data_IF_831250494727
#
_entry.id   IF_831250494727
#
_cell.length_a   1.000
_cell.length_b   1.000
_cell.length_c   1.000
_cell.angle_alpha   90.00
_cell.angle_beta   90.00
_cell.angle_gamma   90.00
#
_symmetry.space_group_name_H-M   'P 1'
#
loop_
_entity.id
_entity.type
_entity.pdbx_description
1 polymer ?
#
# COMPACT_ATOMS: atom_id res chain seq x y z
N UNK A 1 29.53 2.00 5.55
CA UNK A 1 30.10 0.26 4.62
C UNK A 1 29.17 0.21 4.16
N UNK A 2 27.79 0.27 6.08
CA UNK A 2 26.52 -0.85 5.98
C UNK A 2 25.29 0.08 4.88
N UNK A 3 25.72 1.80 5.25
CA UNK A 3 24.85 2.39 4.46
C UNK A 3 24.57 1.83 2.80
N UNK A 4 25.70 2.06 2.37
CA UNK A 4 25.87 1.61 1.13
C UNK A 4 25.71 0.33 0.56
N UNK A 5 25.71 -0.94 0.96
CA UNK A 5 25.40 -1.90 0.92
C UNK A 5 23.83 -2.05 1.35
N UNK A 6 23.14 -1.25 2.12
CA UNK A 6 21.44 -0.72 2.25
C UNK A 6 21.26 -0.59 0.66
N UNK A 7 21.69 0.81 0.40
CA UNK A 7 21.09 1.13 -0.49
C UNK A 7 21.29 0.25 -2.16
N UNK A 8 22.13 -0.83 -2.52
CA UNK A 8 22.20 -1.89 -3.06
C UNK A 8 21.26 -2.77 -3.48
N UNK A 9 20.63 -3.00 -2.05
CA UNK A 9 19.06 -3.86 -2.15
C UNK A 9 18.06 -2.80 -2.66
N UNK A 10 18.25 -1.75 -3.22
CA UNK A 10 16.89 -1.34 -3.65
C UNK A 10 17.04 -1.50 -5.08
N UNK A 11 17.82 -1.23 -5.61
CA UNK A 11 17.93 -2.19 -7.47
C UNK A 11 17.34 -3.74 -7.31
N UNK A 12 18.06 -4.47 -6.29
CA UNK A 12 17.00 -5.95 -6.37
C UNK A 12 15.98 -6.23 -6.24
N UNK A 13 15.30 -5.37 -5.11
CA UNK A 13 14.02 -5.52 -4.82
C UNK A 13 13.06 -4.41 -6.04
N UNK A 14 13.96 -3.90 -6.73
CA UNK A 14 13.16 -3.45 -7.59
C UNK A 14 13.06 -3.72 -8.84
N UNK A 15 13.88 -4.08 -9.27
CA UNK A 15 13.78 -6.24 -10.60
C UNK A 15 12.97 -7.00 -10.01
N UNK A 16 12.95 -7.36 -8.91
CA UNK A 16 11.69 -8.49 -8.29
C UNK A 16 10.45 -7.54 -8.53
N UNK A 17 10.29 -6.18 -8.29
CA UNK A 17 9.02 -5.62 -7.72
C UNK A 17 8.47 -5.85 -9.26
N UNK A 18 9.58 -5.62 -10.21
CA UNK A 18 8.87 -5.31 -11.78
C UNK A 18 8.45 -6.77 -12.13
N UNK A 19 9.01 -7.82 -11.99
CA UNK A 19 8.77 -9.50 -12.38
C UNK A 19 7.07 -9.27 -11.82
N UNK A 20 6.55 -8.89 -10.07
CA UNK A 20 5.66 -9.05 -9.77
C UNK A 20 4.10 -7.99 -10.88
N UNK A 21 4.74 -6.97 -11.09
CA UNK A 21 3.92 -6.12 -11.70
C UNK A 21 3.91 -6.05 -13.47
N UNK A 22 5.01 -7.39 -13.54
CA UNK A 22 4.42 -7.97 -14.90
C UNK A 22 3.18 -9.29 -14.84
N UNK A 23 2.66 -9.47 -13.72
CA UNK A 23 1.52 -10.28 -13.41
C UNK A 23 0.44 -9.47 -13.42
N UNK A 24 0.27 -8.40 -12.70
CA UNK A 24 -0.87 -7.82 -12.17
C UNK A 24 -0.51 -6.00 -12.36
N UNK A 25 -1.68 -5.52 -12.48
CA UNK A 25 -1.57 -4.07 -12.16
C UNK A 25 -1.51 -3.20 -10.88
N UNK A 26 -1.50 -4.15 -10.20
CA UNK A 26 -1.46 -3.23 -8.71
C UNK A 26 -1.23 -4.38 -7.40
N UNK A 27 -0.86 -4.25 -6.75
CA UNK A 27 -0.51 -5.15 -5.31
C UNK A 27 -1.71 -4.26 -4.59
N UNK A 28 -2.40 -5.33 -3.26
CA UNK A 28 -3.24 -5.06 -2.57
C UNK A 28 -2.62 -5.65 -1.33
N UNK A 29 -2.50 -4.46 -0.24
CA UNK A 29 -2.21 -4.93 0.90
C UNK A 29 -2.85 -4.14 1.85
N UNK A 30 -2.85 -4.33 3.32
CA UNK A 30 -3.30 -3.98 4.64
C UNK A 30 -2.78 -2.25 4.36
N UNK A 31 -3.18 -1.09 4.86
CA UNK A 31 -2.56 -0.03 4.92
C UNK A 31 -2.04 0.04 6.46
N UNK A 32 -1.90 -0.50 7.75
CA UNK A 32 -1.52 -0.88 8.65
C UNK A 32 -1.63 -2.45 9.31
N UNK A 33 -1.16 -2.69 10.40
CA UNK A 33 -0.92 -3.51 10.87
C UNK A 33 -2.93 -4.20 11.87
N UNK A 34 -2.96 -2.69 12.30
CA UNK A 34 -4.43 -2.99 12.89
C UNK A 34 -4.89 -1.37 13.03
N UNK A 35 -6.08 -1.45 13.68
CA UNK A 35 -6.39 0.09 13.97
C UNK A 35 -5.45 0.97 15.49
N UNK A 36 -5.57 2.46 15.02
CA UNK A 36 -4.99 3.35 15.47
C UNK A 36 -4.54 2.47 16.68
N UNK A 37 -3.01 2.84 17.75
CA UNK A 37 -3.05 2.65 18.89
C UNK A 37 -3.91 3.55 19.74
N UNK A 38 -4.55 2.98 21.01
CA UNK A 38 -5.37 4.05 22.00
C UNK A 38 -4.33 4.56 22.50
N UNK A 39 -3.29 4.63 22.47
CA UNK A 39 -2.23 5.36 23.73
C UNK A 39 -1.58 6.28 22.88
N UNK A 40 -1.01 7.37 23.00
CA UNK A 40 -0.31 8.25 22.18
C UNK A 40 1.00 7.97 22.17
N UNK A 41 1.64 7.08 22.77
CA UNK A 41 3.46 6.21 22.89
C UNK A 41 3.60 5.81 21.68
N UNK A 42 3.12 5.47 20.65
CA UNK A 42 3.18 4.98 19.24
C UNK A 42 3.01 5.05 17.96
N UNK A 43 2.86 5.57 16.99
CA UNK A 43 1.80 5.65 15.61
C UNK A 43 1.57 4.17 14.97
N UNK A 44 2.46 3.61 15.49
CA UNK A 44 1.90 2.08 15.22
C UNK A 44 3.11 1.30 13.94
N UNK A 45 3.51 0.37 13.73
CA UNK A 45 3.85 -0.05 12.84
C UNK A 45 3.94 0.05 11.36
N UNK A 46 5.19 0.58 10.43
CA UNK A 46 5.56 0.55 9.23
C UNK A 46 5.56 -0.17 7.97
N UNK A 47 5.61 -1.71 9.12
CA UNK A 47 6.16 -2.64 8.17
C UNK A 47 5.50 -2.61 6.60
N UNK A 48 4.25 -2.04 6.76
CA UNK A 48 3.24 -2.23 5.50
C UNK A 48 3.67 -1.29 4.46
N UNK A 49 4.65 -0.14 4.79
CA UNK A 49 4.75 0.95 4.10
C UNK A 49 6.10 1.38 3.84
N UNK A 50 7.07 0.72 4.86
CA UNK A 50 8.77 1.00 4.65
C UNK A 50 9.36 0.23 3.31
N UNK A 51 8.92 -0.87 2.79
CA UNK A 51 9.13 -1.36 1.41
C UNK A 51 8.67 -0.02 0.43
N UNK A 52 8.27 -0.08 0.56
CA UNK A 52 7.01 1.18 -0.63
C UNK A 52 8.08 2.45 -0.75
N UNK A 53 8.18 2.91 0.37
CA UNK A 53 8.75 4.28 0.41
C UNK A 53 10.56 3.77 0.16
N UNK A 54 10.78 2.67 0.08
CA UNK A 54 12.36 2.15 0.17
C UNK A 54 12.60 2.18 -1.44
N UNK A 55 11.59 1.68 -1.93
CA UNK A 55 11.78 1.08 -3.28
C UNK A 55 11.23 2.26 -4.43
N UNK A 56 10.31 3.63 -3.99
CA UNK A 56 9.85 4.50 -4.62
C UNK A 56 8.84 4.10 -5.43
N UNK A 57 7.98 3.28 -5.04
CA UNK A 57 6.60 2.82 -5.76
C UNK A 57 5.81 4.08 -5.65
N UNK A 58 4.77 4.35 -6.20
CA UNK A 58 3.28 4.92 -6.02
C UNK A 58 2.63 4.11 -5.02
N UNK A 59 2.15 4.41 -3.43
CA UNK A 59 0.98 3.70 -3.03
C UNK A 59 -0.15 4.67 -2.84
N UNK A 60 -1.48 4.73 -2.66
CA UNK A 60 -2.58 5.09 -2.35
C UNK A 60 -3.49 4.34 -1.54
N UNK A 61 -4.05 4.72 -0.08
CA UNK A 61 -4.77 4.23 0.60
C UNK A 61 -6.38 4.84 0.35
N UNK A 62 -7.13 3.81 0.19
CA UNK A 62 -8.26 3.81 0.63
C UNK A 62 -9.36 3.34 2.11
N UNK A 63 -10.28 4.02 2.31
CA UNK A 63 -10.89 3.83 3.41
C UNK A 63 -11.80 2.51 3.39
N UNK A 64 -11.48 1.18 3.43
CA UNK A 64 -12.41 0.60 3.16
C UNK A 64 -13.09 -1.01 3.88
N UNK A 65 -12.00 -0.73 5.08
CA UNK A 65 -12.30 -1.90 6.07
C UNK A 65 -12.50 -1.13 7.60
N UNK A 66 -13.21 -1.86 8.22
CA UNK A 66 -13.56 -1.45 9.84
C UNK A 66 -12.96 -2.64 11.23
N UNK A 67 -12.34 -1.91 11.71
CA UNK A 67 -11.81 -2.80 13.03
C UNK A 67 -12.98 -3.44 13.57
N UNK A 68 -12.73 -4.68 14.37
CA UNK A 68 -13.90 -4.50 15.27
C UNK A 68 -14.56 -3.92 16.48
N UNK A 69 -13.69 -2.90 16.79
CA UNK A 69 -14.56 -1.87 17.54
C UNK A 69 -14.52 -0.74 16.77
N UNK A 70 -14.93 -0.86 15.35
CA UNK A 70 -15.95 0.31 14.95
C UNK A 70 -14.25 1.85 14.38
N UNK A 71 -13.90 1.18 14.28
CA UNK A 71 -12.29 2.29 13.57
C UNK A 71 -12.42 2.26 12.66
N UNK A 72 -12.55 3.12 11.50
CA UNK A 72 -11.81 2.77 10.03
C UNK A 72 -10.72 2.53 10.20
N UNK A 73 -10.48 1.53 8.43
CA UNK A 73 -8.75 0.83 7.90
C UNK A 73 -9.24 1.05 6.72
N UNK A 74 -8.03 1.41 6.61
CA UNK A 74 -7.30 1.14 5.03
C UNK A 74 -7.07 -0.21 4.47
N UNK A 75 -7.44 -0.50 3.05
CA UNK A 75 -6.44 -0.95 1.62
C UNK A 75 -5.23 0.14 1.23
N UNK A 76 -4.23 -0.54 1.09
CA UNK A 76 -3.55 0.30 0.00
C UNK A 76 -3.37 -0.47 -1.15
N UNK A 77 -3.52 0.35 -2.20
CA UNK A 77 -3.15 -0.23 -3.31
C UNK A 77 -1.74 0.29 -3.58
N UNK A 78 -0.72 -0.63 -4.05
CA UNK A 78 0.94 0.35 -4.94
C UNK A 78 0.66 -0.42 -6.20
N UNK A 79 1.43 0.33 -6.76
CA UNK A 79 1.52 0.75 -8.25
C UNK A 79 2.56 0.64 -8.61
N UNK A 80 3.47 0.21 -9.84
CA UNK A 80 4.50 0.22 -10.42
C UNK A 80 5.10 1.58 -10.68
N UNK A 81 6.28 2.02 -10.76
CA UNK A 81 6.85 3.06 -11.09
C UNK A 81 6.80 3.93 -11.76
N UNK A 82 6.47 5.36 -12.26
CA UNK A 82 5.74 6.16 -12.92
C UNK A 82 4.50 6.00 -13.44
N UNK A 83 3.76 4.78 -12.96
CA UNK A 83 2.10 4.50 -13.44
C UNK A 83 0.91 4.84 -12.42
N UNK A 84 1.51 6.11 -11.54
CA UNK A 84 0.62 6.91 -10.70
C UNK A 84 -0.70 7.26 -11.28
N UNK A 85 -0.82 7.79 -12.61
CA UNK A 85 -2.24 7.73 -12.82
C UNK A 85 -2.88 6.52 -13.21
N UNK A 86 -2.34 5.68 -13.40
CA UNK A 86 -3.00 4.48 -13.77
C UNK A 86 -3.22 4.09 -12.16
N UNK A 87 -2.75 3.71 -11.13
CA UNK A 87 -2.74 3.55 -9.72
C UNK A 87 -3.90 4.41 -9.17
N UNK A 88 -4.15 5.73 -9.45
CA UNK A 88 -5.37 7.00 -8.96
C UNK A 88 -6.73 6.26 -9.94
N UNK A 89 -6.44 5.89 -11.14
CA UNK A 89 -7.91 4.88 -11.69
C UNK A 89 -8.02 3.95 -11.06
N UNK A 90 -7.30 2.81 -10.93
CA UNK A 90 -7.70 1.60 -10.31
C UNK A 90 -8.40 1.37 -9.18
N UNK A 91 -8.11 2.82 -8.06
CA UNK A 91 -8.18 3.41 -6.86
C UNK A 91 -9.76 3.80 -6.68
N UNK A 92 -9.89 4.66 -7.85
CA UNK A 92 -11.65 5.12 -8.14
C UNK A 92 -11.93 3.95 -8.78
N UNK A 93 -11.82 3.17 -9.47
CA UNK A 93 -11.89 2.06 -10.05
C UNK A 93 -13.00 1.08 -8.72
N UNK A 94 -12.09 0.49 -8.15
CA UNK A 94 -12.29 -0.77 -7.03
C UNK A 94 -13.45 -0.22 -5.85
N UNK A 95 -13.07 1.66 -5.37
CA UNK A 95 -13.96 2.75 -4.34
C UNK A 95 -15.15 2.30 -5.30
N UNK A 96 -15.37 2.76 -6.70
CA UNK A 96 -16.83 2.90 -7.22
C UNK A 96 -17.29 1.57 -7.02
N UNK A 97 -16.82 0.18 -7.56
CA UNK A 97 -17.41 -0.97 -7.68
C UNK A 97 -17.94 -1.42 -5.84
N UNK A 98 -17.16 -0.92 -5.07
CA UNK A 98 -17.38 -1.42 -3.94
C UNK A 98 -18.57 -0.67 -3.26
N UNK A 99 -18.36 0.53 -3.62
CA UNK A 99 -20.15 1.27 -2.89
C UNK A 99 -21.37 0.54 -3.82
N UNK A 100 -21.31 0.17 -5.28
CA UNK A 100 -22.56 -0.13 -5.72
C UNK A 100 -22.90 -1.46 -5.34
N UNK A 101 -21.64 -2.41 -4.77
CA UNK A 101 -21.99 -3.56 -4.21
C UNK A 101 -22.74 -3.59 -2.70
N UNK A 102 -22.06 -2.28 -1.99
CA UNK A 102 -22.67 -1.93 -0.61
C UNK A 102 -24.06 -1.72 -0.41
N UNK A 103 -25.02 -1.49 -1.19
CA UNK A 103 -26.16 -0.64 -1.71
C UNK A 103 -27.38 -1.65 -1.86
N UNK A 104 -26.92 -3.30 -1.84
CA UNK A 104 -27.53 -4.74 -2.24
C UNK A 104 -27.65 -5.45 -1.16
#
# INVERSE_FOLDING_TARGET
RDYLAALDWRGLFNAGLEEVFQRCDVIITPAATGQAPANLNTTGDAIFNGLWTFCGTPAITIPLLWSQNGMPMGVQLVGKIGNDARLLRTANWLKTYLSTQGDA
#
